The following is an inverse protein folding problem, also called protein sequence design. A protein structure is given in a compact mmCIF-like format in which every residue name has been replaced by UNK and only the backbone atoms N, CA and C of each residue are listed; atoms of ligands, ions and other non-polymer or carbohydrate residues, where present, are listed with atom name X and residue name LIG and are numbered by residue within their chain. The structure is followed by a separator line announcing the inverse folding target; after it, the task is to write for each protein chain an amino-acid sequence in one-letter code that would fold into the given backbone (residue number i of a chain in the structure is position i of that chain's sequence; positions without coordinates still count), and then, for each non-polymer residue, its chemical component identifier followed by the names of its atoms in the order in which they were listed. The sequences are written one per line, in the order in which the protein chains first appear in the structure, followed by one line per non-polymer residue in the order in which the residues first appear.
data_IF_909628307312
#
_entry.id   IF_909628307312
#
_cell.length_a   1.000
_cell.length_b   1.000
_cell.length_c   1.000
_cell.angle_alpha   90.00
_cell.angle_beta   90.00
_cell.angle_gamma   90.00
#
_symmetry.space_group_name_H-M   'P 1'
#
loop_
_entity.id
_entity.type
_entity.pdbx_description
1 polymer ?
#
# COMPACT_ATOMS: atom_id res chain seq x y z
N UNK A 1 -4.30 -0.62 7.27
CA UNK A 1 -3.16 -0.82 8.03
C UNK A 1 -1.87 -1.21 6.23
N UNK A 2 -0.61 -1.03 6.51
CA UNK A 2 0.38 -1.92 5.76
C UNK A 2 0.45 -3.17 6.51
N UNK A 3 1.17 -2.93 7.39
CA UNK A 3 1.50 -4.29 7.87
C UNK A 3 -0.08 -5.20 8.33
N UNK A 4 0.36 -6.77 7.92
CA UNK A 4 -0.79 -7.54 7.95
C UNK A 4 -1.33 -7.96 9.27
N UNK A 5 -2.61 -8.39 9.63
CA UNK A 5 -2.76 -8.54 10.74
C UNK A 5 -2.18 -9.86 11.11
N UNK A 6 -1.82 -10.22 12.64
CA UNK A 6 -1.59 -12.15 12.75
C UNK A 6 0.43 -11.55 12.48
N UNK A 7 0.43 -10.59 12.70
CA UNK A 7 2.39 -10.79 12.71
C UNK A 7 2.61 -10.26 13.59
N UNK A 8 3.88 -11.22 14.60
CA UNK A 8 3.84 -11.63 15.99
C UNK A 8 4.61 -9.97 16.25
N UNK A 9 3.85 -10.18 18.07
CA UNK A 9 4.13 -9.06 18.62
C UNK A 9 4.31 -7.82 17.72
N UNK A 10 2.89 -7.26 17.21
CA UNK A 10 2.79 -6.49 16.53
C UNK A 10 0.93 -6.05 16.58
N UNK A 11 0.35 -4.62 16.74
CA UNK A 11 -0.68 -4.22 16.22
C UNK A 11 -1.19 -3.33 15.12
N UNK A 12 -1.45 -3.42 13.80
CA UNK A 12 -1.30 -3.02 12.63
C UNK A 12 -1.98 -1.53 12.76
N UNK A 13 -2.05 -0.16 12.32
CA UNK A 13 -1.95 0.70 12.54
C UNK A 13 -3.25 1.10 11.73
N UNK A 14 -4.62 1.43 11.83
CA UNK A 14 -5.67 1.38 10.63
C UNK A 14 -5.14 3.38 10.27
N UNK A 15 -5.52 3.49 9.17
CA UNK A 15 -5.93 4.60 8.31
C UNK A 15 -6.96 5.22 9.24
N UNK A 16 -6.72 6.66 9.25
CA UNK A 16 -7.36 7.40 10.19
C UNK A 16 -8.51 7.47 9.24
N UNK A 17 -9.25 7.36 8.01
CA UNK A 17 -10.61 7.25 7.40
C UNK A 17 -11.24 6.01 7.78
N UNK A 18 -10.60 5.34 8.15
CA UNK A 18 -10.93 3.83 8.17
C UNK A 18 -12.50 3.36 9.21
N UNK A 19 -12.71 4.54 9.67
CA UNK A 19 -13.78 4.13 11.26
C UNK A 19 -14.97 5.12 10.33
N UNK A 20 -14.48 5.92 9.62
CA UNK A 20 -15.32 6.85 8.69
C UNK A 20 -16.45 5.98 8.03
N UNK A 21 -18.23 6.14 8.11
CA UNK A 21 -19.00 5.20 6.93
C UNK A 21 -18.24 5.55 5.35
N UNK A 22 -19.08 4.91 4.52
CA UNK A 22 -19.37 5.17 3.45
C UNK A 22 -19.31 6.88 2.85
N UNK A 23 -20.13 7.17 2.94
CA UNK A 23 -21.00 8.88 2.43
C UNK A 23 -19.98 9.72 3.01
N UNK A 24 -19.49 9.48 4.57
CA UNK A 24 -18.48 10.58 4.69
C UNK A 24 -16.66 10.50 4.43
N UNK A 25 -16.19 9.02 3.73
CA UNK A 25 -15.05 8.88 3.13
C UNK A 25 -15.55 9.44 1.70
N UNK A 26 -16.31 9.12 0.84
CA UNK A 26 -17.08 9.92 0.02
C UNK A 26 -16.49 11.32 -0.12
N UNK A 27 -17.20 12.12 0.85
CA UNK A 27 -17.35 13.34 1.50
C UNK A 27 -16.20 14.20 1.25
N UNK A 28 -15.42 13.27 2.03
CA UNK A 28 -13.69 13.34 2.46
C UNK A 28 -13.04 14.14 1.05
N UNK A 29 -13.07 12.88 0.25
CA UNK A 29 -12.47 12.49 -0.78
C UNK A 29 -12.47 13.68 -2.26
N UNK A 30 -14.17 13.85 -2.06
CA UNK A 30 -14.55 15.06 -2.71
C UNK A 30 -14.02 16.34 -2.29
N UNK A 31 -13.49 16.72 -1.09
CA UNK A 31 -13.39 17.54 -0.09
C UNK A 31 -11.65 17.48 -0.69
N UNK A 32 -11.18 16.53 -0.58
CA UNK A 32 -9.53 16.42 -1.21
C UNK A 32 -8.75 16.55 -2.41
N UNK A 33 -10.03 16.02 -3.42
CA UNK A 33 -9.74 16.17 -4.76
C UNK A 33 -9.86 17.78 -4.94
N UNK A 34 -10.64 18.33 -4.44
CA UNK A 34 -11.14 19.86 -4.37
C UNK A 34 -9.99 20.70 -4.21
N UNK A 35 -9.35 20.31 -3.19
CA UNK A 35 -8.25 21.00 -2.33
C UNK A 35 -6.81 20.87 -3.04
N UNK A 36 -6.69 19.78 -3.66
CA UNK A 36 -6.04 19.43 -4.84
C UNK A 36 -5.74 20.48 -6.13
N UNK A 37 -6.75 21.22 -6.43
CA UNK A 37 -6.76 21.80 -7.78
C UNK A 37 -7.97 20.83 -8.58
N UNK A 38 -8.33 19.60 -8.40
CA UNK A 38 -9.36 19.00 -9.46
C UNK A 38 -10.69 18.99 -9.22
N UNK A 39 -11.56 18.95 -10.35
CA UNK A 39 -13.12 18.83 -10.10
C UNK A 39 -13.61 18.77 -11.30
N UNK A 40 -14.97 19.12 -12.16
CA UNK A 40 -15.61 18.68 -13.01
C UNK A 40 -14.54 19.52 -14.08
N UNK A 41 -14.72 20.67 -13.94
CA UNK A 41 -13.55 21.88 -14.76
C UNK A 41 -12.26 21.28 -15.23
N UNK A 42 -11.70 20.45 -14.42
CA UNK A 42 -10.33 20.06 -14.72
C UNK A 42 -10.09 18.77 -13.54
N UNK A 43 -11.09 17.82 -14.25
CA UNK A 43 -10.48 16.30 -14.05
C UNK A 43 -9.28 15.55 -13.98
N UNK A 44 -8.58 15.28 -12.64
CA UNK A 44 -7.22 14.25 -12.43
C UNK A 44 -7.56 13.01 -13.86
N UNK A 45 -6.57 13.54 -14.69
CA UNK A 45 -5.90 11.92 -15.54
C UNK A 45 -5.14 11.47 -15.27
N UNK A 46 -5.10 10.27 -15.20
CA UNK A 46 -3.98 9.60 -14.47
C UNK A 46 -3.87 8.08 -14.86
N UNK A 47 -2.65 7.51 -15.07
CA UNK A 47 -2.41 5.97 -15.50
C UNK A 47 -2.30 4.81 -14.31
N UNK A 48 -2.90 4.10 -14.67
CA UNK A 48 -2.92 2.85 -13.39
C UNK A 48 -2.27 1.86 -13.92
N UNK A 49 -0.82 1.26 -13.68
CA UNK A 49 -0.33 -0.02 -14.48
C UNK A 49 -0.06 -1.20 -13.62
N UNK A 50 -0.52 -2.23 -14.32
CA UNK A 50 -0.71 -3.25 -13.10
C UNK A 50 0.06 -4.74 -14.20
N UNK A 51 0.72 -5.80 -13.45
CA UNK A 51 1.07 -7.15 -14.14
C UNK A 51 -0.08 -7.68 -14.52
N UNK A 52 -0.09 -8.27 -15.56
CA UNK A 52 -1.08 -9.27 -16.44
C UNK A 52 -1.26 -10.33 -15.30
N UNK A 53 -2.76 -10.41 -14.95
CA UNK A 53 -3.63 -11.08 -14.02
C UNK A 53 -4.50 -10.95 -14.46
N UNK A 54 -5.44 -11.69 -14.09
CA UNK A 54 -7.24 -11.88 -14.61
C UNK A 54 -7.83 -10.94 -12.72
N UNK A 55 -7.09 -11.36 -11.77
CA UNK A 55 -7.60 -11.15 -10.38
C UNK A 55 -7.05 -9.03 -10.68
N UNK A 56 -5.49 -8.93 -11.29
CA UNK A 56 -5.30 -7.69 -10.93
C UNK A 56 -6.31 -6.50 -12.00
N UNK A 57 -6.62 -7.07 -12.93
CA UNK A 57 -7.15 -6.60 -13.99
C UNK A 57 -9.07 -6.15 -13.13
N UNK A 58 -9.12 -7.46 -12.99
CA UNK A 58 -10.39 -7.04 -11.91
C UNK A 58 -10.35 -5.96 -10.72
N UNK A 59 -9.28 -5.84 -9.92
CA UNK A 59 -9.09 -5.14 -8.72
C UNK A 59 -8.89 -3.47 -9.67
N UNK A 60 -7.89 -3.46 -10.48
CA UNK A 60 -7.95 -2.27 -11.15
C UNK A 60 -9.33 -1.48 -11.99
N UNK A 61 -10.21 -2.27 -12.81
CA UNK A 61 -11.66 -2.27 -13.19
C UNK A 61 -12.03 -1.41 -11.92
N UNK A 62 -12.05 -2.05 -11.12
CA UNK A 62 -12.97 -1.94 -9.67
C UNK A 62 -12.32 -0.54 -9.16
N UNK A 63 -11.12 -0.46 -9.37
CA UNK A 63 -10.83 1.05 -8.59
C UNK A 63 -11.00 2.01 -10.03
N UNK A 64 -10.77 2.06 -11.26
CA UNK A 64 -11.02 3.12 -11.92
C UNK A 64 -12.86 3.59 -12.19
N UNK A 65 -13.32 2.35 -12.03
CA UNK A 65 -14.85 2.84 -12.01
C UNK A 65 -15.66 3.86 -10.37
N UNK A 66 -15.07 3.38 -9.44
CA UNK A 66 -14.63 3.96 -8.26
C UNK A 66 -14.66 5.04 -8.31
N UNK A 67 -12.74 5.78 -8.78
CA UNK A 67 -12.65 7.04 -8.93
C UNK A 67 -13.48 7.77 -9.69
N UNK A 68 -13.91 7.33 -10.90
CA UNK A 68 -14.89 7.97 -11.95
C UNK A 68 -16.29 8.55 -11.10
N UNK A 69 -16.74 7.24 -10.44
CA UNK A 69 -17.95 7.71 -9.98
C UNK A 69 -18.19 8.27 -9.01
N UNK A 70 -16.99 8.47 -7.55
CA UNK A 70 -16.87 9.35 -7.00
C UNK A 70 -16.38 10.75 -6.95
N UNK A 71 -15.46 10.85 -7.74
CA UNK A 71 -14.39 12.11 -7.94
C UNK A 71 -14.23 12.36 -9.28
N UNK A 72 -14.58 11.93 -10.23
CA UNK A 72 -14.40 12.06 -11.89
C UNK A 72 -13.27 12.15 -11.98
N UNK A 73 -12.54 11.13 -11.89
CA UNK A 73 -10.99 11.06 -12.07
C UNK A 73 -10.96 10.32 -13.90
N UNK A 74 -9.93 10.69 -14.77
CA UNK A 74 -9.97 9.55 -15.98
C UNK A 74 -8.61 8.58 -15.70
N UNK A 75 -8.64 7.45 -15.43
CA UNK A 75 -7.96 6.72 -14.93
C UNK A 75 -7.74 5.97 -16.39
N UNK A 76 -6.69 5.95 -16.92
CA UNK A 76 -6.23 4.94 -18.00
C UNK A 76 -5.67 3.83 -17.56
N UNK A 77 -5.83 2.67 -17.73
CA UNK A 77 -5.42 1.04 -17.54
C UNK A 77 -4.46 0.67 -18.42
N UNK A 78 -3.26 0.31 -17.74
CA UNK A 78 -2.44 -0.12 -18.48
C UNK A 78 -1.98 -1.68 -18.17
N UNK A 79 -2.12 -2.45 -19.16
CA UNK A 79 -1.60 -4.00 -18.20
C UNK A 79 0.08 -4.15 -19.38
N UNK A 80 1.08 -4.36 -18.30
CA UNK A 80 2.06 -5.31 -18.91
C UNK A 80 2.44 -6.61 -17.98
N UNK A 81 3.63 -7.25 -18.79
CA UNK A 81 4.11 -8.21 -18.23
C UNK A 81 4.92 -7.85 -17.12
N UNK A 82 4.69 -8.92 -16.33
CA UNK A 82 5.08 -8.45 -14.96
C UNK A 82 6.92 -8.02 -14.73
N UNK A 83 7.35 -8.87 -15.53
CA UNK A 83 9.13 -8.25 -15.85
C UNK A 83 9.09 -6.88 -16.09
N UNK A 84 8.46 -6.24 -17.25
CA UNK A 84 8.00 -4.98 -17.81
C UNK A 84 7.59 -4.24 -16.57
N UNK A 85 6.73 -4.65 -16.26
CA UNK A 85 6.09 -3.62 -15.16
C UNK A 85 7.50 -3.43 -14.09
N UNK A 86 8.11 -4.58 -13.64
CA UNK A 86 9.14 -4.46 -12.60
C UNK A 86 10.21 -3.64 -13.23
N UNK A 87 10.94 -3.49 -14.24
CA UNK A 87 11.69 -2.73 -14.42
C UNK A 87 11.08 -1.25 -14.63
N UNK A 88 9.87 -1.15 -15.45
CA UNK A 88 9.46 -0.12 -15.76
C UNK A 88 9.53 0.76 -14.11
N UNK A 89 9.39 -0.20 -13.44
CA UNK A 89 9.01 0.52 -11.30
C UNK A 89 10.47 1.43 -11.25
N UNK A 90 11.41 0.38 -11.62
CA UNK A 90 12.77 0.28 -10.91
C UNK A 90 13.77 1.18 -11.49
N UNK A 91 13.01 1.71 -12.89
CA UNK A 91 14.15 3.32 -14.06
C UNK A 91 13.08 4.25 -13.64
N UNK A 92 12.08 3.88 -12.81
CA UNK A 92 11.51 5.17 -12.72
C UNK A 92 10.27 5.42 -13.90
N UNK A 93 9.81 4.94 -15.06
CA UNK A 93 9.44 4.75 -15.79
C UNK A 93 7.53 4.89 -16.02
N UNK A 94 7.39 4.60 -14.88
CA UNK A 94 6.08 4.46 -14.06
C UNK A 94 6.00 5.57 -13.33
N UNK A 95 5.57 6.47 -13.08
CA UNK A 95 5.59 8.05 -12.95
C UNK A 95 4.49 8.16 -12.07
N UNK A 96 3.31 7.45 -12.23
CA UNK A 96 2.04 7.88 -11.76
C UNK A 96 1.63 6.54 -10.61
N UNK A 97 0.38 5.63 -10.95
CA UNK A 97 -0.20 4.94 -10.16
C UNK A 97 0.49 3.15 -10.65
N UNK A 98 0.85 2.32 -9.85
CA UNK A 98 1.19 1.16 -9.99
C UNK A 98 0.42 0.19 -9.10
N UNK A 99 0.20 -1.23 -9.40
CA UNK A 99 -0.16 -2.26 -8.68
C UNK A 99 0.80 -2.70 -8.22
N UNK A 100 1.29 -2.52 -6.98
CA UNK A 100 2.46 -3.66 -6.09
C UNK A 100 2.32 -4.50 -5.19
N UNK A 101 2.55 -5.53 -4.56
CA UNK A 101 2.15 -5.89 -3.39
C UNK A 101 4.02 -6.70 -2.94
N UNK A 102 3.65 -6.71 -1.38
CA UNK A 102 4.77 -7.48 -0.77
C UNK A 102 4.31 -8.78 0.02
N UNK A 103 5.04 -9.74 -0.02
CA UNK A 103 4.74 -10.84 1.53
C UNK A 103 6.23 -10.83 1.75
N UNK A 104 5.94 -10.60 3.14
CA UNK A 104 6.57 -10.75 4.02
C UNK A 104 7.62 -12.15 4.29
N UNK A 105 9.19 -11.77 4.12
CA UNK A 105 10.37 -12.61 4.46
C UNK A 105 10.14 -13.55 5.46
N UNK A 106 9.59 -13.05 6.99
CA UNK A 106 9.77 -13.31 7.82
C UNK A 106 8.59 -13.21 8.91
N UNK A 107 8.17 -13.52 9.98
CA UNK A 107 7.03 -12.94 10.54
C UNK A 107 7.49 -12.22 11.61
N UNK A 108 8.04 -10.63 11.12
CA UNK A 108 7.82 -9.98 11.82
C UNK A 108 7.25 -8.09 10.83
N UNK A 109 7.03 -7.55 12.05
CA UNK A 109 6.53 -6.33 11.05
C UNK A 109 7.81 -5.57 10.07
N UNK A 110 8.59 -5.79 10.34
CA UNK A 110 10.04 -5.06 9.78
C UNK A 110 9.48 -5.38 8.18
N UNK A 111 9.97 -6.78 8.17
CA UNK A 111 9.52 -7.25 6.71
C UNK A 111 8.77 -6.20 5.54
N UNK A 112 7.56 -5.68 6.43
CA UNK A 112 6.94 -5.36 5.44
C UNK A 112 7.13 -3.70 5.57
N UNK A 113 7.26 -2.78 6.48
CA UNK A 113 8.10 -1.87 6.84
C UNK A 113 9.59 -1.20 5.71
N UNK A 114 10.47 -2.02 6.13
CA UNK A 114 11.59 -1.67 5.66
C UNK A 114 11.58 -1.60 4.12
N UNK A 115 10.60 -2.17 3.31
CA UNK A 115 10.38 -2.16 1.98
C UNK A 115 10.48 -0.46 1.34
N UNK A 116 9.73 0.23 2.36
CA UNK A 116 9.63 1.80 2.04
C UNK A 116 10.64 2.88 2.67
N UNK A 117 11.70 2.18 3.47
CA UNK A 117 12.54 2.71 3.91
C UNK A 117 13.94 3.25 2.33
N UNK A 118 13.80 4.46 2.60
CA UNK A 118 14.41 5.83 1.53
C UNK A 118 15.54 5.42 0.92
N UNK A 119 16.54 4.12 1.52
CA UNK A 119 17.41 3.57 0.52
C UNK A 119 17.72 2.13 0.55
N UNK A 120 16.08 1.51 0.91
CA UNK A 120 15.51 0.30 0.17
C UNK A 120 15.58 0.22 -1.09
N UNK A 121 16.32 -0.51 -1.95
CA UNK A 121 16.09 -0.82 -3.53
C UNK A 121 14.66 -1.53 -3.84
N UNK A 122 14.01 -2.07 -2.49
CA UNK A 122 12.52 -2.58 -3.01
C UNK A 122 11.29 -1.08 -2.93
N UNK A 123 11.69 -0.23 -2.25
CA UNK A 123 10.93 0.79 -2.66
C UNK A 123 10.72 2.02 -3.80
N UNK A 124 10.00 1.22 -4.81
CA UNK A 124 9.01 1.77 -5.37
C UNK A 124 8.17 3.11 -5.70
N UNK A 125 7.75 3.47 -4.64
CA UNK A 125 7.37 4.64 -4.58
C UNK A 125 8.07 5.88 -4.48
N UNK A 126 9.24 5.21 -3.95
CA UNK A 126 10.43 5.96 -3.75
C UNK A 126 10.21 7.25 -2.78
N UNK A 127 9.75 6.18 -1.63
CA UNK A 127 9.05 7.43 -0.66
C UNK A 127 10.60 7.93 0.16
N UNK A 128 10.55 9.09 0.98
CA UNK A 128 11.59 9.52 1.26
C UNK A 128 10.85 10.32 2.59
N UNK A 129 10.89 10.05 4.01
CA UNK A 129 10.88 10.93 4.82
C UNK A 129 12.21 10.77 6.22
N UNK A 130 12.62 11.23 6.38
CA UNK A 130 13.57 11.39 7.68
C UNK A 130 13.08 10.90 9.03
N UNK A 131 11.69 10.88 9.50
CA UNK A 131 11.19 11.07 10.33
C UNK A 131 10.66 9.54 10.18
N UNK A 132 10.32 8.53 9.06
CA UNK A 132 9.93 7.65 8.63
C UNK A 132 11.26 6.34 8.96
N UNK A 133 12.48 6.96 8.33
CA UNK A 133 13.69 6.28 8.66
C UNK A 133 14.09 6.24 9.68
N UNK A 134 14.31 6.98 10.44
CA UNK A 134 14.81 7.64 12.02
C UNK A 134 14.01 6.74 13.06
N UNK A 135 12.53 6.34 12.37
CA UNK A 135 11.99 5.78 13.50
C UNK A 135 12.13 4.11 13.32
N UNK A 136 12.51 3.87 11.78
CA UNK A 136 13.03 2.24 11.50
C UNK A 136 14.10 1.90 11.81
N UNK A 137 15.02 2.88 12.07
CA UNK A 137 16.86 3.39 12.34
C UNK A 137 16.43 2.97 13.86
N UNK A 138 15.79 3.56 14.76
CA UNK A 138 15.73 3.44 16.05
C UNK A 138 14.86 1.71 16.55
N UNK A 139 14.03 1.32 15.71
CA UNK A 139 13.39 0.21 15.88
C UNK A 139 14.68 -0.88 15.58
N UNK A 140 15.76 -0.48 15.14
CA UNK A 140 16.61 -1.87 14.13
C UNK A 140 17.87 -2.06 15.57
N UNK A 141 17.62 -0.64 15.87
CA UNK A 141 18.62 -0.51 17.31
C UNK A 141 18.16 -0.83 18.64
N UNK A 142 16.96 -1.27 19.01
CA UNK A 142 16.40 -1.36 20.31
C UNK A 142 16.11 -2.95 20.26
N UNK A 143 16.50 -3.11 22.08
CA UNK A 143 16.91 -5.09 22.07
C UNK A 143 15.38 -5.10 23.10
N UNK A 144 14.56 -3.81 23.44
CA UNK A 144 13.66 -4.14 23.85
C UNK A 144 12.57 -4.65 23.49
N UNK A 145 11.75 -5.78 23.32
CA UNK A 145 10.84 -5.84 22.10
C UNK A 145 9.36 -4.96 22.13
N UNK A 146 9.40 -4.76 23.11
CA UNK A 146 7.94 -3.87 23.37
C UNK A 146 8.38 -1.98 23.24
N UNK A 147 9.42 -1.75 23.40
CA UNK A 147 9.66 -0.13 23.01
C UNK A 147 10.30 -0.54 20.88
N UNK A 148 10.55 -1.58 20.67
CA UNK A 148 10.62 -1.65 19.39
C UNK A 148 9.23 -1.82 18.65
N UNK A 149 8.70 -2.47 19.11
CA UNK A 149 7.14 -2.36 18.27
C UNK A 149 6.69 -1.22 18.15
N UNK A 150 6.55 -0.39 19.74
CA UNK A 150 6.48 1.28 19.32
C UNK A 150 6.72 1.88 18.15
N UNK A 151 8.08 1.90 17.89
CA UNK A 151 8.73 2.30 17.17
C UNK A 151 8.34 2.37 15.46
N UNK A 152 7.98 0.66 15.49
CA UNK A 152 7.19 0.31 13.98
C UNK A 152 6.16 0.14 14.13
N UNK A 153 4.98 0.65 14.58
CA UNK A 153 3.87 0.90 15.20
C UNK A 153 3.58 2.83 14.91
N UNK A 154 4.51 3.27 15.55
CA UNK A 154 4.58 4.77 14.38
C UNK A 154 5.21 4.88 13.38
N UNK A 155 6.58 4.41 12.93
CA UNK A 155 7.10 4.14 11.17
C UNK A 155 5.50 3.84 10.32
N UNK A 156 4.72 2.98 10.86
CA UNK A 156 3.71 2.77 10.25
C UNK A 156 2.36 4.15 10.23
N UNK A 157 2.28 4.33 11.15
CA UNK A 157 1.27 5.88 11.29
C UNK A 157 1.60 7.01 10.69
N UNK A 158 3.22 7.00 10.69
CA UNK A 158 3.55 8.28 9.59
C UNK A 158 3.57 7.75 8.18
N UNK A 159 4.04 6.84 7.69
CA UNK A 159 4.20 6.39 6.64
C UNK A 159 2.40 6.45 6.05
N UNK A 160 1.50 5.42 6.82
CA UNK A 160 0.08 5.75 6.13
C UNK A 160 -0.23 7.03 6.22
N UNK A 161 0.44 8.39 7.00
CA UNK A 161 -0.23 9.54 7.19
C UNK A 161 0.16 10.44 5.54
N UNK A 162 1.77 9.91 4.93
CA UNK A 162 1.94 10.23 4.00
C UNK A 162 1.58 9.94 2.90
N UNK A 163 0.92 8.91 2.78
CA UNK A 163 0.25 8.14 1.82
C UNK A 163 1.10 7.57 0.40
N UNK A 164 2.42 7.18 0.62
CA UNK A 164 2.95 6.72 -0.39
C UNK A 164 2.29 5.76 -0.70
N UNK A 165 1.73 4.96 -0.90
CA UNK A 165 1.23 3.85 -0.86
C UNK A 165 -0.72 3.83 -0.38
N UNK A 166 -1.36 3.07 -1.15
CA UNK A 166 -2.96 3.00 -0.81
C UNK A 166 -3.40 0.90 -0.68
N UNK A 167 -3.22 1.19 0.78
CA UNK A 167 -3.04 -0.03 0.96
C UNK A 167 -4.50 -0.89 0.30
N UNK A 168 -5.06 -1.82 -0.38
CA UNK A 168 -6.43 -2.47 -0.68
C UNK A 168 -6.79 -3.87 -0.24
N UNK A 169 -5.93 -4.88 0.71
CA UNK A 169 -6.82 -5.94 0.97
C UNK A 169 -4.91 -6.72 1.19
N UNK A 170 -5.24 -7.71 2.18
CA UNK A 170 -4.09 -8.59 2.61
C UNK A 170 -4.34 -9.87 1.28
N UNK A 171 -3.53 -10.33 0.86
CA UNK A 171 -3.90 -12.01 0.61
C UNK A 171 -3.84 -12.77 0.98
N UNK A 172 -4.25 -13.51 0.85
CA UNK A 172 -4.72 -14.80 1.94
C UNK A 172 -4.60 -16.19 0.97
N UNK A 173 -3.21 -16.83 1.36
CA UNK A 173 -3.56 -18.62 0.73
C UNK A 173 -4.34 -19.26 1.51
N UNK A 174 -5.18 -20.17 0.88
CA UNK A 174 -5.97 -21.08 0.91
C UNK A 174 -5.55 -22.41 0.68
N UNK A 175 -5.35 -23.31 1.32
CA UNK A 175 -5.33 -25.07 1.12
C UNK A 175 -6.31 -25.75 1.81
N UNK A 176 -6.23 -26.83 1.25
CA UNK A 176 -7.17 -27.83 1.24
C UNK A 176 -6.35 -28.73 1.83
N UNK A 177 -6.41 -29.28 2.83
CA UNK A 177 -5.39 -30.53 2.97
C UNK A 177 -6.28 -31.45 3.68
N UNK A 178 -6.17 -32.82 3.34
CA UNK A 178 -6.91 -34.31 3.50
C UNK A 178 -6.27 -34.09 4.74
N UNK A 179 -7.29 -34.58 6.28
CA UNK A 179 -6.88 -34.94 7.25
C UNK A 179 -6.23 -36.14 8.09
N UNK A 180 -5.77 -37.05 6.70
CA UNK A 180 -4.89 -38.30 6.61
C UNK A 180 -3.15 -37.68 6.12
N UNK A 181 -3.37 -36.50 6.06
CA UNK A 181 -1.64 -35.35 5.93
C UNK A 181 -1.42 -34.91 7.23
N UNK A 182 -0.19 -35.62 8.15
CA UNK A 182 0.23 -34.85 8.58
C UNK A 182 1.61 -33.86 8.77
N UNK A 183 2.07 -32.64 9.83
CA UNK A 183 3.01 -32.53 9.41
C UNK A 183 2.85 -31.44 8.27
N UNK A 184 1.97 -30.33 8.12
CA UNK A 184 1.39 -29.81 6.81
C UNK A 184 1.61 -28.23 7.83
#
# INVERSE_FOLDING_TARGET
SWVPPGVNNYEPTKVSFAALGKEDREKLARLRYKEAGYGDDNPLQIEVRYNTNDTNKKVAVAIQSMWREVLGVEATLINEEFQVLLTNMREAEVTQVFRSSWIGDYNDAHTFLSVLQGDNAANMPRYSSDEYDGLMERAAQQVDPERRRLYLEEAERVMLSEHPVIPLYFFVSKHLVSPDVDGW
#
